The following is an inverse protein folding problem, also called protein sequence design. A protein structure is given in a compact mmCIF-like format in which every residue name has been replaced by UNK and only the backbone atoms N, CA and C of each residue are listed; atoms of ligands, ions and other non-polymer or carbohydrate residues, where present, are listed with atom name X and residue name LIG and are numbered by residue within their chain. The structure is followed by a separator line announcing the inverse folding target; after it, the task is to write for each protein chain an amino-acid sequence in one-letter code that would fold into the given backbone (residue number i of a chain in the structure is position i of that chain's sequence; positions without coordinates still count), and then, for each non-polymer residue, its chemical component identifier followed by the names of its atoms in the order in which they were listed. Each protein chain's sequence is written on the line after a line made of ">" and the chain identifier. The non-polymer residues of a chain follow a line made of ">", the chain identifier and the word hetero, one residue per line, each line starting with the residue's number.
data_IF_023032935545
#
_entry.id   IF_023032935545
#
_cell.length_a   1.000
_cell.length_b   1.000
_cell.length_c   1.000
_cell.angle_alpha   90.00
_cell.angle_beta   90.00
_cell.angle_gamma   90.00
#
_symmetry.space_group_name_H-M   'P 1'
#
loop_
_entity.id
_entity.type
_entity.pdbx_description
1 polymer ?
#
# COMPACT_ATOMS: atom_id res chain seq x y z
N UNK A 1 20.92 20.10 20.85
CA UNK A 1 20.04 19.36 20.93
C UNK A 1 20.10 17.50 20.72
N UNK A 2 19.66 16.98 21.59
CA UNK A 2 20.16 15.94 21.71
C UNK A 2 18.72 15.07 21.61
N UNK A 3 18.99 14.66 19.64
CA UNK A 3 17.81 14.09 19.51
C UNK A 3 17.58 12.51 20.29
N UNK A 4 16.88 12.31 20.94
CA UNK A 4 16.74 11.00 21.57
C UNK A 4 16.17 10.17 20.46
N UNK A 5 17.22 9.53 19.83
CA UNK A 5 16.33 8.23 19.10
C UNK A 5 15.62 7.39 19.53
N UNK A 6 14.60 7.69 19.89
CA UNK A 6 13.74 6.44 20.55
C UNK A 6 13.92 5.54 19.81
N UNK A 7 14.66 4.71 19.92
CA UNK A 7 15.04 3.09 19.70
C UNK A 7 13.57 2.66 19.15
N UNK A 8 12.90 2.56 17.75
CA UNK A 8 11.79 1.83 17.81
C UNK A 8 12.38 0.16 18.00
N UNK A 9 11.41 -0.07 19.37
CA UNK A 9 11.41 -1.45 19.91
C UNK A 9 10.77 -2.43 18.38
N UNK A 10 11.90 -3.34 18.02
CA UNK A 10 11.86 -3.64 16.89
C UNK A 10 10.28 -4.77 16.89
N UNK A 11 10.09 -4.69 15.64
CA UNK A 11 8.75 -5.65 15.39
C UNK A 11 8.98 -6.84 15.52
N UNK A 12 8.19 -7.15 16.78
CA UNK A 12 8.08 -9.11 16.60
C UNK A 12 6.95 -9.08 16.05
N UNK A 13 7.08 -10.10 15.13
CA UNK A 13 6.06 -11.12 14.73
C UNK A 13 6.03 -12.67 15.70
N UNK A 14 4.43 -12.64 15.66
CA UNK A 14 4.27 -13.50 16.59
C UNK A 14 4.41 -15.16 16.05
N UNK A 15 4.58 -16.02 16.93
CA UNK A 15 4.92 -17.50 15.89
C UNK A 15 3.62 -18.02 15.24
N UNK A 16 2.41 -17.51 15.10
CA UNK A 16 1.47 -17.69 14.67
C UNK A 16 1.44 -17.18 13.57
N UNK A 17 1.95 -15.67 13.07
CA UNK A 17 2.01 -15.39 12.15
C UNK A 17 3.47 -15.58 10.89
N UNK A 18 4.46 -15.77 11.67
CA UNK A 18 5.61 -16.10 11.13
C UNK A 18 5.71 -17.69 10.46
N UNK A 19 4.73 -18.47 11.12
CA UNK A 19 4.62 -19.74 10.82
C UNK A 19 3.13 -20.23 9.64
N UNK A 20 2.20 -19.00 9.39
CA UNK A 20 1.20 -18.93 8.41
C UNK A 20 1.37 -19.36 7.36
N UNK A 21 0.96 -20.17 6.83
CA UNK A 21 0.57 -20.65 5.03
C UNK A 21 0.88 -19.09 3.98
N UNK A 22 0.14 -17.98 5.04
CA UNK A 22 -0.10 -16.84 4.27
C UNK A 22 1.50 -16.31 4.72
N UNK A 23 2.01 -16.02 5.22
CA UNK A 23 3.42 -15.54 5.58
C UNK A 23 4.31 -15.89 4.93
N UNK A 24 4.54 -17.39 4.77
CA UNK A 24 5.55 -18.48 3.82
C UNK A 24 5.38 -18.25 2.98
N UNK A 25 4.09 -18.16 1.97
CA UNK A 25 3.84 -17.55 0.53
C UNK A 25 4.42 -16.35 0.06
N UNK A 26 4.60 -15.26 0.87
CA UNK A 26 5.25 -14.07 0.75
C UNK A 26 6.55 -13.76 -0.25
N UNK A 27 6.61 -13.31 -0.75
CA UNK A 27 8.29 -12.80 -1.50
C UNK A 27 8.65 -12.25 -0.67
N UNK A 28 10.10 -11.94 -0.73
CA UNK A 28 10.89 -11.35 0.35
C UNK A 28 10.45 -9.43 0.01
N UNK A 29 10.18 -9.58 -1.19
CA UNK A 29 9.52 -7.83 -1.47
C UNK A 29 8.73 -7.62 -0.62
N UNK A 30 7.63 -8.67 -0.61
CA UNK A 30 6.38 -8.60 0.31
C UNK A 30 6.97 -8.15 1.45
N UNK A 31 7.64 -9.37 1.85
CA UNK A 31 8.12 -9.31 3.80
C UNK A 31 8.73 -7.80 3.77
N UNK A 32 9.17 -6.87 2.78
CA UNK A 32 10.17 -5.93 3.12
C UNK A 32 8.85 -5.02 2.95
N UNK A 33 8.30 -4.68 2.10
CA UNK A 33 7.16 -3.77 2.17
C UNK A 33 5.87 -4.26 3.56
N UNK A 34 6.04 -4.91 4.42
CA UNK A 34 5.01 -5.16 4.97
C UNK A 34 5.82 -5.00 6.46
N UNK A 35 6.87 -5.04 6.63
CA UNK A 35 8.11 -4.50 7.74
C UNK A 35 7.81 -2.64 7.76
N UNK A 36 8.02 -2.00 6.25
CA UNK A 36 8.21 -0.95 6.12
C UNK A 36 6.44 -0.35 6.92
N UNK A 37 5.57 -0.88 6.23
CA UNK A 37 3.95 -0.94 6.85
C UNK A 37 3.98 -0.71 7.99
N UNK A 38 4.55 -1.89 8.82
CA UNK A 38 4.30 -2.02 10.16
C UNK A 38 5.07 -0.68 11.14
N UNK A 39 6.51 -0.45 10.48
CA UNK A 39 7.46 0.25 11.13
C UNK A 39 6.72 1.74 11.46
N UNK A 40 5.35 1.83 10.35
CA UNK A 40 4.74 3.32 10.47
C UNK A 40 3.61 3.32 11.58
N UNK A 41 3.28 2.14 11.85
CA UNK A 41 2.35 1.99 12.87
C UNK A 41 3.06 2.76 14.41
N UNK A 42 2.03 3.58 15.22
CA UNK A 42 2.38 4.54 15.88
C UNK A 42 1.88 3.20 17.61
N UNK A 43 2.60 3.34 18.14
CA UNK A 43 2.15 2.27 19.28
C UNK A 43 2.66 2.91 20.60
N UNK A 44 1.44 2.98 21.70
CA UNK A 44 1.22 3.75 22.89
C UNK A 44 0.54 2.99 23.90
N UNK A 45 1.12 2.77 25.58
CA UNK A 45 0.44 2.37 26.02
C UNK A 45 -0.45 3.00 27.12
N UNK A 46 -1.93 2.54 27.00
CA UNK A 46 -2.83 3.08 28.02
C UNK A 46 -3.20 1.94 28.22
N UNK A 47 -3.34 2.28 29.54
CA UNK A 47 -4.38 1.37 30.72
C UNK A 47 -3.04 -0.02 31.01
N UNK A 48 -2.25 0.31 30.68
CA UNK A 48 -1.43 -1.06 30.91
C UNK A 48 -1.56 -1.30 29.41
N UNK A 49 -2.11 -1.68 28.77
CA UNK A 49 -2.40 -2.20 27.26
C UNK A 49 -1.44 -1.22 26.02
N UNK A 50 -1.07 -2.12 25.17
CA UNK A 50 -0.45 -1.52 24.12
C UNK A 50 -1.99 -1.57 23.05
N UNK A 51 -1.79 0.48 22.73
CA UNK A 51 -2.80 -0.07 21.60
C UNK A 51 -2.28 0.84 20.63
N UNK A 52 -2.70 0.47 19.56
CA UNK A 52 -2.26 0.85 17.88
C UNK A 52 -2.62 2.07 17.41
N UNK A 53 -1.51 3.44 17.19
CA UNK A 53 -2.86 4.23 15.90
C UNK A 53 -2.05 4.02 14.88
N UNK A 54 -3.47 4.81 14.08
CA UNK A 54 -3.05 5.26 12.77
C UNK A 54 -2.82 4.03 11.95
N UNK A 55 -3.02 3.11 12.33
CA UNK A 55 -3.48 1.76 11.64
C UNK A 55 -4.71 1.81 10.65
N UNK A 56 -4.34 2.28 9.64
CA UNK A 56 -5.74 2.40 8.01
C UNK A 56 -5.37 3.53 7.89
N UNK A 57 -4.22 4.33 8.00
CA UNK A 57 -3.79 5.47 7.75
C UNK A 57 -2.47 5.41 7.19
N UNK A 58 -1.78 4.29 6.85
CA UNK A 58 -0.50 3.78 6.56
C UNK A 58 -0.22 4.08 5.10
N UNK A 59 0.59 5.13 4.80
CA UNK A 59 1.03 5.07 3.37
C UNK A 59 2.63 5.29 3.00
N UNK A 60 3.23 4.22 3.63
CA UNK A 60 4.69 4.10 2.96
C UNK A 60 4.48 3.89 1.43
N UNK A 61 5.11 4.75 1.31
CA UNK A 61 5.08 5.43 -0.61
C UNK A 61 6.07 4.29 -1.81
N UNK A 62 5.91 4.56 -2.75
CA UNK A 62 6.51 3.90 -3.76
C UNK A 62 7.71 4.65 -3.75
N UNK A 63 8.04 5.71 -3.79
CA UNK A 63 9.08 6.34 -3.40
C UNK A 63 10.29 5.71 -2.52
N UNK A 64 9.26 5.98 -1.53
CA UNK A 64 10.47 5.61 -0.31
C UNK A 64 11.01 4.18 -0.25
N UNK A 65 9.55 3.56 -0.72
CA UNK A 65 10.33 1.82 -1.00
C UNK A 65 11.19 1.64 -1.70
N UNK A 66 11.54 1.85 -3.05
CA UNK A 66 12.08 2.23 -3.72
C UNK A 66 13.99 2.53 -3.30
N UNK A 67 13.71 4.59 -3.19
CA UNK A 67 14.91 4.61 -2.30
C UNK A 67 15.75 3.66 -0.96
N UNK A 68 15.03 3.08 -0.39
CA UNK A 68 15.12 1.64 0.71
C UNK A 68 15.46 0.75 -0.12
N UNK A 69 15.00 0.00 -0.48
CA UNK A 69 15.09 -1.17 -1.56
C UNK A 69 15.94 -1.38 -2.61
N UNK A 70 16.12 -0.20 -3.21
CA UNK A 70 16.29 -0.08 -4.64
C UNK A 70 16.00 -1.01 -5.62
N UNK A 71 14.86 -1.64 -5.39
CA UNK A 71 13.73 -2.21 -6.33
C UNK A 71 13.26 -1.15 -6.72
N UNK A 72 12.71 -2.06 -8.13
CA UNK A 72 12.07 -1.07 -9.09
C UNK A 72 10.27 -1.25 -8.78
N UNK A 73 9.34 0.09 -9.35
CA UNK A 73 8.44 0.33 -9.47
C UNK A 73 7.19 -0.81 -9.01
N UNK A 74 7.61 -1.95 -10.56
CA UNK A 74 7.23 -3.03 -10.68
C UNK A 74 6.84 -4.04 -9.91
N UNK A 75 8.39 -4.11 -8.85
CA UNK A 75 8.39 -4.81 -7.67
C UNK A 75 7.48 -4.25 -6.69
N UNK A 76 7.27 -2.67 -6.59
CA UNK A 76 6.56 -3.09 -5.18
C UNK A 76 5.03 -3.15 -4.96
N UNK A 77 4.41 -2.52 -6.80
CA UNK A 77 3.16 -3.00 -7.16
C UNK A 77 2.93 -4.05 -6.92
N UNK A 78 3.42 -5.23 -6.87
CA UNK A 78 3.24 -6.91 -6.80
C UNK A 78 3.89 -7.23 -5.31
N UNK A 79 4.73 -6.58 -4.60
CA UNK A 79 4.73 -6.74 -3.37
C UNK A 79 3.40 -6.45 -2.79
N UNK A 80 2.41 -5.37 -2.69
CA UNK A 80 1.10 -4.99 -2.22
C UNK A 80 0.50 -5.58 -2.68
N UNK A 81 0.14 -6.07 -4.05
CA UNK A 81 -1.32 -7.14 -4.61
C UNK A 81 -1.03 -8.22 -3.67
N UNK A 82 0.10 -8.55 -3.55
CA UNK A 82 0.69 -9.96 -3.24
C UNK A 82 0.06 -9.70 -1.11
N UNK A 83 0.32 -8.96 -0.99
CA UNK A 83 0.22 -8.70 0.70
C UNK A 83 -1.63 -8.26 0.86
N UNK A 84 -2.23 -7.65 0.00
CA UNK A 84 -3.64 -7.92 -0.22
C UNK A 84 -4.03 -9.08 -0.40
N UNK A 85 -3.77 -9.64 -1.41
CA UNK A 85 -4.06 -11.02 -1.76
C UNK A 85 -3.91 -12.07 -0.93
N UNK A 86 -3.07 -12.06 0.34
CA UNK A 86 -2.75 -13.09 1.17
C UNK A 86 -3.53 -12.52 2.57
N UNK A 87 -4.25 -11.44 2.46
CA UNK A 87 -5.03 -10.76 3.46
C UNK A 87 -3.79 -10.47 4.87
N UNK A 88 -2.90 -9.82 4.80
CA UNK A 88 -2.30 -9.44 5.74
C UNK A 88 -2.40 -8.00 5.74
N UNK A 89 -2.77 -6.69 4.39
CA UNK A 89 -3.24 -5.68 4.72
C UNK A 89 -4.99 -5.29 3.32
N UNK A 90 -5.32 -4.23 4.05
CA UNK A 90 -6.25 -3.89 3.28
C UNK A 90 -6.06 -2.39 3.18
N UNK A 91 -6.56 -2.31 1.81
CA UNK A 91 -6.49 -0.63 1.51
C UNK A 91 -7.74 -0.11 1.32
N UNK A 92 -7.27 1.17 2.85
CA UNK A 92 -8.57 1.84 3.17
C UNK A 92 -8.89 3.12 2.49
N UNK A 93 -7.75 3.33 1.72
CA UNK A 93 -7.83 4.61 0.79
C UNK A 93 -7.34 4.13 -0.93
N UNK A 94 -7.90 4.70 -2.03
CA UNK A 94 -7.00 4.16 -3.20
C UNK A 94 -5.91 5.26 -3.55
N UNK A 95 -6.21 6.15 -2.95
CA UNK A 95 -5.43 7.73 -3.51
C UNK A 95 -5.50 8.13 -5.03
N UNK A 96 -4.47 8.91 -5.81
CA UNK A 96 -4.82 9.41 -7.35
C UNK A 96 -5.29 10.56 -7.58
N UNK A 97 -5.93 10.94 -6.87
CA UNK A 97 -7.27 12.11 -7.21
C UNK A 97 -6.63 13.52 -7.53
N UNK A 98 -5.36 13.67 -6.65
CA UNK A 98 -4.74 14.90 -7.00
C UNK A 98 -3.39 14.99 -6.32
N UNK A 99 -2.03 15.75 -6.27
CA UNK A 99 -1.02 15.85 -5.94
C UNK A 99 -1.40 15.79 -4.14
N UNK A 100 -0.63 14.91 -3.78
CA UNK A 100 -0.62 14.76 -2.14
C UNK A 100 -1.62 13.43 -2.03
N UNK A 101 -2.39 13.04 -2.67
CA UNK A 101 -3.36 11.83 -2.50
C UNK A 101 -2.86 10.91 -2.57
N UNK A 102 -2.60 10.16 -1.29
CA UNK A 102 -1.54 8.75 -1.47
C UNK A 102 -2.76 7.52 -0.87
N UNK A 103 -2.29 6.38 -1.18
CA UNK A 103 -3.07 4.74 -0.96
C UNK A 103 -2.64 4.70 0.37
N UNK A 104 -3.91 4.51 1.22
CA UNK A 104 -4.03 3.69 2.54
C UNK A 104 -4.34 2.93 2.28
N UNK A 105 -2.96 2.45 3.77
CA UNK A 105 -3.44 0.61 4.09
C UNK A 105 -3.96 0.43 5.62
N UNK A 106 -4.49 -0.32 5.79
CA UNK A 106 -4.51 -1.12 7.45
C UNK A 106 -3.99 -2.35 7.25
N UNK A 107 -3.12 -2.70 8.22
CA UNK A 107 -1.88 -3.67 8.65
C UNK A 107 -3.22 -4.58 9.53
N UNK A 108 -3.66 -5.75 8.94
CA UNK A 108 -4.23 -6.70 9.56
C UNK A 108 -3.79 -7.70 10.85
N UNK A 109 -1.82 -7.85 10.74
CA UNK A 109 -1.94 -8.48 12.20
C UNK A 109 -1.43 -7.17 13.27
N UNK A 110 -1.66 -6.36 12.99
CA UNK A 110 -1.39 -5.18 14.18
C UNK A 110 -2.82 -5.28 15.38
N UNK A 111 -2.37 -5.32 16.46
CA UNK A 111 -2.75 -5.34 17.61
C UNK A 111 -4.01 -4.77 18.08
N UNK A 112 -4.51 -4.08 17.54
CA UNK A 112 -6.02 -3.07 17.15
C UNK A 112 -7.07 -4.08 16.38
N UNK A 113 -6.69 -4.92 15.84
CA UNK A 113 -7.45 -5.86 14.96
C UNK A 113 -7.57 -7.58 15.55
N UNK A 114 -9.10 -7.07 15.47
CA UNK A 114 -9.58 -8.35 16.03
C UNK A 114 -9.87 -9.50 14.92
N UNK A 115 -9.62 -10.91 15.93
CA UNK A 115 -8.98 -12.04 15.16
C UNK A 115 -10.20 -12.68 14.09
N UNK A 116 -11.22 -11.81 14.44
CA UNK A 116 -12.26 -12.32 13.50
C UNK A 116 -11.65 -11.69 11.50
N UNK A 117 -11.15 -10.76 11.59
CA UNK A 117 -10.87 -9.41 11.15
C UNK A 117 -9.33 -9.72 10.37
N UNK A 118 -8.40 -10.64 11.07
CA UNK A 118 -7.06 -11.21 10.72
C UNK A 118 -7.29 -12.29 9.71
N UNK A 119 -7.46 -11.38 7.73
CA UNK A 119 -7.35 -12.02 7.09
C UNK A 119 -6.62 -13.17 6.41
N UNK A 120 -5.12 -13.13 6.48
CA UNK A 120 -4.45 -13.84 6.68
C UNK A 120 -4.55 -15.32 6.94
N UNK A 121 -5.30 -15.41 8.27
CA UNK A 121 -5.82 -17.05 8.98
C UNK A 121 -6.66 -17.37 8.14
N UNK A 122 -7.53 -17.07 6.99
CA UNK A 122 -7.91 -18.12 6.53
C UNK A 122 -7.07 -18.25 4.31
N UNK A 123 -6.35 -18.01 4.99
CA UNK A 123 -5.26 -18.43 3.63
C UNK A 123 -4.60 -19.61 3.49
N UNK A 124 -5.01 -20.15 2.78
CA UNK A 124 -5.28 -20.02 0.89
C UNK A 124 -6.45 -20.40 1.04
N UNK A 125 -7.16 -20.80 1.90
CA UNK A 125 -8.83 -21.13 1.44
C UNK A 125 -9.42 -19.97 1.28
N UNK A 126 -9.07 -18.85 1.49
CA UNK A 126 -9.92 -17.50 0.95
C UNK A 126 -8.56 -16.61 0.55
N UNK A 127 -8.86 -15.49 -0.58
CA UNK A 127 -8.22 -14.69 -0.92
C UNK A 127 -8.62 -13.51 -1.25
N UNK A 128 -7.96 -12.39 -1.27
CA UNK A 128 -8.83 -11.22 -1.80
C UNK A 128 -7.90 -10.36 -3.08
N UNK A 129 -8.03 -11.43 -3.86
CA UNK A 129 -7.87 -10.98 -5.21
C UNK A 129 -8.13 -10.48 -5.79
N UNK A 130 -9.92 -10.09 -5.39
CA UNK A 130 -10.81 -8.99 -6.18
C UNK A 130 -10.60 -7.16 -6.07
N UNK A 131 -9.85 -7.54 -4.06
CA UNK A 131 -9.61 -6.22 -3.59
C UNK A 131 -8.28 -5.25 -4.38
N UNK A 132 -7.19 -6.28 -5.17
CA UNK A 132 -6.60 -5.55 -5.77
C UNK A 132 -6.52 -4.34 -6.72
N UNK A 133 -6.26 -3.14 -6.17
CA UNK A 133 -6.60 -2.10 -7.48
C UNK A 133 -6.27 -2.25 -9.00
N UNK A 134 -7.08 -1.96 -9.61
CA UNK A 134 -7.12 -2.49 -11.47
C UNK A 134 -6.15 -1.15 -11.56
N UNK A 135 -5.44 -0.90 -12.27
CA UNK A 135 -4.47 0.09 -13.31
C UNK A 135 -5.45 1.15 -13.82
N UNK A 136 -5.32 1.90 -13.12
CA UNK A 136 -6.28 3.10 -14.28
C UNK A 136 -5.83 2.91 -15.26
N UNK A 137 -6.69 2.62 -16.32
CA UNK A 137 -6.03 2.26 -17.66
C UNK A 137 -5.97 4.17 -17.76
N UNK A 138 -4.76 4.01 -18.73
CA UNK A 138 -4.23 5.51 -19.30
C UNK A 138 -5.27 5.96 -20.47
N UNK A 139 -6.47 5.80 -20.16
CA UNK A 139 -7.68 5.71 -21.12
C UNK A 139 -8.67 6.92 -21.39
N UNK A 140 -8.56 7.70 -20.13
CA UNK A 140 -9.43 9.02 -20.20
C UNK A 140 -8.96 10.30 -21.12
N UNK A 141 -7.38 10.45 -21.51
CA UNK A 141 -6.38 11.66 -21.96
C UNK A 141 -6.49 10.92 -23.20
N UNK A 142 -6.18 9.84 -23.99
CA UNK A 142 -5.77 9.49 -25.16
C UNK A 142 -6.79 9.25 -26.17
N UNK A 143 -8.08 9.37 -25.61
CA UNK A 143 -9.62 9.23 -26.89
C UNK A 143 -10.49 9.82 -27.01
N UNK A 144 -9.72 11.14 -26.41
CA UNK A 144 -10.72 12.73 -26.42
C UNK A 144 -9.59 13.81 -27.46
N UNK A 145 -8.85 13.30 -26.99
CA UNK A 145 -7.69 15.27 -27.32
C UNK A 145 -7.78 15.08 -28.55
N UNK A 146 -7.01 14.15 -29.17
CA UNK A 146 -6.69 14.30 -30.49
C UNK A 146 -5.98 12.93 -31.30
N UNK A 147 -7.19 12.95 -32.80
CA UNK A 147 -6.59 12.22 -33.32
C UNK A 147 -5.41 11.88 -33.62
N UNK A 148 -5.12 10.37 -34.32
CA UNK A 148 -3.43 10.39 -34.66
C UNK A 148 -3.20 11.60 -35.79
N UNK A 149 -2.52 12.45 -35.52
CA UNK A 149 -2.51 13.42 -36.76
C UNK A 149 -2.93 14.75 -36.69
N UNK A 150 -3.73 15.16 -35.75
CA UNK A 150 -3.98 16.41 -35.31
C UNK A 150 -2.97 17.33 -34.23
N UNK A 151 -2.43 18.34 -35.07
CA UNK A 151 -2.05 18.78 -33.94
C UNK A 151 -2.82 20.07 -33.49
N UNK A 152 -2.86 20.53 -32.51
CA UNK A 152 -3.55 21.76 -31.86
C UNK A 152 -3.06 22.92 -32.44
N UNK A 153 -2.72 23.14 -33.62
CA UNK A 153 -2.59 24.36 -33.90
C UNK A 153 -3.28 24.23 -35.41
N UNK A 154 -4.16 23.61 -35.51
CA UNK A 154 -5.39 23.23 -36.76
C UNK A 154 -6.66 24.09 -36.77
N UNK A 155 -6.98 24.43 -35.24
CA UNK A 155 -8.30 24.95 -34.50
C UNK A 155 -8.56 26.16 -35.06
N UNK A 156 -7.52 27.09 -35.41
CA UNK A 156 -7.76 28.69 -35.55
C UNK A 156 -7.17 29.47 -37.11
N UNK A 157 -8.35 29.12 -37.77
CA UNK A 157 -8.47 29.80 -38.75
C UNK A 157 -9.80 29.82 -39.35
N UNK A 158 -10.58 30.95 -38.85
CA UNK A 158 -11.77 31.29 -39.10
C UNK A 158 -11.29 32.52 -40.15
N UNK A 159 -12.14 32.35 -40.90
CA UNK A 159 -11.97 33.52 -42.07
C UNK A 159 -12.54 34.65 -41.86
N UNK A 160 -12.05 35.70 -41.44
CA UNK A 160 -12.82 36.66 -40.97
C UNK A 160 -13.36 37.40 -42.63
N UNK A 161 -15.09 37.45 -42.60
CA UNK A 161 -15.75 38.10 -43.58
C UNK A 161 -16.19 39.46 -43.07
#
# INVERSE_FOLDING_TARGET
>A
MDIKVKMNKGCFYRNDIWFSSAYLSLSISSRDLLQCLVTEINKAKIKGKWVSFRNGELSFIESDYIKLTKRSKQTYINARNQLIQTGFIKMTHRGGNGAGDRAMYRVLIADDVRIEHQRWRKYPEQNWTNEIPKSRGLTIGKKTRFKKGQSARKVISHPIE
#
